data_IF_244087089713
#
_entry.id   IF_244087089713
#
_cell.length_a   1.000
_cell.length_b   1.000
_cell.length_c   1.000
_cell.angle_alpha   90.00
_cell.angle_beta   90.00
_cell.angle_gamma   90.00
#
_symmetry.space_group_name_H-M   'P 1'
#
loop_
_entity.id
_entity.type
_entity.pdbx_description
1 polymer ?
#
# COMPACT_ATOMS: atom_id res chain seq x y z
N UNK A 1 29.87 -15.61 10.79
CA UNK A 1 28.48 -14.47 10.27
C UNK A 1 28.71 -13.83 9.04
N UNK A 2 28.09 -13.73 8.19
CA UNK A 2 28.48 -13.48 7.24
C UNK A 2 27.84 -11.70 7.39
N UNK A 3 28.58 -10.72 6.49
CA UNK A 3 28.44 -9.59 6.58
C UNK A 3 27.82 -8.96 5.69
N UNK A 4 27.15 -9.95 4.85
CA UNK A 4 26.50 -9.13 3.60
C UNK A 4 25.15 -8.55 4.15
N UNK A 5 24.63 -7.36 3.34
CA UNK A 5 23.80 -6.83 3.46
C UNK A 5 22.09 -7.94 3.38
N UNK A 6 21.48 -7.91 3.99
CA UNK A 6 20.61 -8.60 3.75
C UNK A 6 19.34 -7.63 3.16
N UNK A 7 18.66 -7.94 1.96
CA UNK A 7 17.56 -6.93 1.49
C UNK A 7 16.24 -8.05 1.21
N UNK A 8 15.30 -7.68 2.13
CA UNK A 8 14.10 -8.03 3.17
C UNK A 8 12.95 -7.90 2.30
N UNK A 9 13.00 -6.36 1.43
CA UNK A 9 11.71 -6.13 0.07
C UNK A 9 12.64 -5.04 -0.24
N UNK A 10 11.92 -4.47 -1.47
CA UNK A 10 11.77 -3.52 -2.23
C UNK A 10 10.15 -2.57 -1.86
N UNK A 11 9.73 -1.68 -1.58
CA UNK A 11 8.24 -0.71 -1.04
C UNK A 11 8.42 0.58 -2.03
N UNK A 12 7.27 0.65 -2.65
CA UNK A 12 7.10 1.48 -3.65
C UNK A 12 5.78 2.30 -2.78
N UNK A 13 5.21 3.41 -3.10
CA UNK A 13 3.78 4.03 -2.58
C UNK A 13 3.68 4.49 -3.61
N UNK A 14 1.98 3.89 -4.21
CA UNK A 14 1.20 4.13 -5.32
C UNK A 14 -0.18 4.94 -4.57
N UNK A 15 -0.23 6.16 -5.24
CA UNK A 15 -1.24 6.93 -5.32
C UNK A 15 -3.02 6.04 -6.02
N UNK A 16 -3.56 6.09 -5.04
CA UNK A 16 -4.92 5.16 -5.52
C UNK A 16 -5.67 6.53 -6.39
N UNK A 17 -5.69 6.26 -7.45
CA UNK A 17 -7.19 7.13 -8.17
C UNK A 17 -8.22 7.85 -7.20
N UNK A 18 -8.49 8.48 -7.39
CA UNK A 18 -9.83 9.29 -7.05
C UNK A 18 -11.23 7.99 -6.84
N UNK A 19 -11.29 7.50 -8.03
CA UNK A 19 -12.62 6.77 -8.03
C UNK A 19 -12.01 5.44 -7.59
N UNK A 20 -11.29 5.16 -7.24
CA UNK A 20 -11.18 3.58 -6.28
C UNK A 20 -10.53 3.97 -4.98
N UNK A 21 -10.70 5.17 -4.27
CA UNK A 21 -10.42 5.51 -3.35
C UNK A 21 -11.69 5.25 -2.15
N UNK A 22 -11.36 4.13 -0.92
CA UNK A 22 -12.47 4.19 -0.13
C UNK A 22 -11.94 4.72 1.18
N UNK A 23 -13.48 4.41 2.01
CA UNK A 23 -12.90 4.85 3.61
C UNK A 23 -13.32 3.36 4.35
N UNK A 24 -12.39 3.88 5.54
CA UNK A 24 -12.72 2.50 6.44
C UNK A 24 -12.30 3.18 7.86
N UNK A 25 -12.52 2.13 9.19
CA UNK A 25 -12.36 2.48 9.94
C UNK A 25 -11.53 1.91 11.34
N UNK A 26 -10.69 3.12 11.47
CA UNK A 26 -9.65 2.10 12.80
C UNK A 26 -9.79 2.67 14.08
N UNK A 27 -10.11 2.36 15.21
CA UNK A 27 -10.32 2.59 16.63
C UNK A 27 -11.37 4.10 16.54
N UNK A 28 -12.64 3.60 15.73
CA UNK A 28 -13.09 4.46 15.69
C UNK A 28 -13.38 5.73 14.71
N UNK A 29 -12.03 6.10 13.88
CA UNK A 29 -11.93 7.01 13.47
C UNK A 29 -11.96 6.80 12.00
N UNK A 30 -12.25 7.18 10.97
CA UNK A 30 -12.53 7.24 9.29
C UNK A 30 -11.42 7.49 8.66
N UNK A 31 -11.10 6.84 7.85
CA UNK A 31 -10.16 7.30 7.17
C UNK A 31 -10.45 7.57 5.78
N UNK A 32 -9.79 8.21 4.57
CA UNK A 32 -10.20 7.73 3.48
C UNK A 32 -8.60 7.61 2.66
N UNK A 33 -8.52 6.33 2.11
CA UNK A 33 -7.26 5.31 1.69
C UNK A 33 -6.57 6.38 0.10
N UNK A 34 -5.66 6.56 0.12
CA UNK A 34 -5.59 7.65 -0.66
C UNK A 34 -3.74 7.03 -1.75
N UNK A 35 -2.83 5.92 -0.53
CA UNK A 35 -2.17 5.36 -0.84
C UNK A 35 -2.02 4.00 -1.06
N UNK A 36 -1.78 3.38 -1.67
CA UNK A 36 -0.56 1.88 -1.22
C UNK A 36 0.86 1.94 -1.13
N UNK A 37 0.91 1.09 0.18
CA UNK A 37 2.30 0.61 -0.08
C UNK A 37 2.90 -0.71 -0.58
N UNK A 38 3.45 -1.38 -1.91
CA UNK A 38 3.20 -2.23 -2.40
C UNK A 38 4.84 -2.87 -1.99
N UNK A 39 4.81 -3.49 -1.68
CA UNK A 39 6.76 -4.58 -1.27
C UNK A 39 6.48 -5.55 -2.49
N UNK A 40 7.66 -5.62 -2.72
CA UNK A 40 8.26 -6.43 -3.79
C UNK A 40 9.19 -7.73 -2.82
N UNK A 41 8.35 -8.46 -2.82
CA UNK A 41 9.36 -9.96 -1.49
C UNK A 41 10.97 -10.60 -2.73
N UNK A 42 11.52 -10.85 -2.14
CA UNK A 42 12.62 -11.73 -3.12
C UNK A 42 12.34 -12.73 -3.78
N UNK A 43 10.97 -13.58 -3.21
CA UNK A 43 10.54 -14.76 -3.53
C UNK A 43 9.55 -14.51 -4.90
N UNK A 44 9.21 -13.31 -4.91
CA UNK A 44 8.25 -12.60 -6.18
C UNK A 44 7.14 -12.72 -5.68
N UNK A 45 6.56 -13.03 -4.27
CA UNK A 45 5.21 -12.37 -3.85
C UNK A 45 5.26 -10.87 -3.62
N UNK A 46 4.06 -10.27 -3.54
CA UNK A 46 3.56 -9.33 -3.58
C UNK A 46 2.62 -8.96 -1.99
N UNK A 47 3.40 -7.65 -1.04
CA UNK A 47 2.98 -7.44 -0.01
C UNK A 47 2.08 -5.89 0.21
N UNK A 48 1.06 -6.14 0.31
CA UNK A 48 0.24 -4.77 0.21
C UNK A 48 -0.50 -4.27 1.57
N UNK A 49 -0.40 -3.12 1.37
CA UNK A 49 -1.01 -1.76 3.27
C UNK A 49 -1.45 -0.82 2.31
N UNK A 50 -2.72 -0.57 2.61
CA UNK A 50 -3.60 1.10 2.02
C UNK A 50 -3.16 1.95 3.25
N UNK A 51 -3.01 2.87 3.03
CA UNK A 51 -2.90 3.89 3.99
C UNK A 51 -3.68 5.25 3.69
N UNK A 52 -4.25 6.00 4.87
CA UNK A 52 -5.44 6.90 4.32
C UNK A 52 -5.20 8.44 5.48
N UNK A 53 -5.93 9.11 5.07
CA UNK A 53 -6.24 10.44 5.83
C UNK A 53 -7.31 10.36 6.69
N UNK A 54 -7.48 11.04 7.87
CA UNK A 54 -8.68 10.92 8.59
C UNK A 54 -9.88 11.87 7.94
N UNK A 55 -10.66 11.37 7.40
CA UNK A 55 -11.95 12.27 7.30
C UNK A 55 -12.70 13.33 7.55
N UNK A 56 -12.32 13.65 9.02
CA UNK A 56 -12.42 14.70 9.88
C UNK A 56 -11.53 15.71 9.78
N UNK A 57 -10.18 15.59 8.79
CA UNK A 57 -8.94 16.42 8.84
C UNK A 57 -7.87 16.04 9.93
N UNK A 58 -6.92 16.76 9.92
CA UNK A 58 -5.41 16.39 10.53
C UNK A 58 -4.79 15.35 9.65
N UNK A 59 -3.70 15.24 10.75
CA UNK A 59 -2.34 14.65 10.31
C UNK A 59 -2.83 13.12 10.95
N UNK A 60 -3.03 11.94 10.42
CA UNK A 60 -3.98 11.00 10.81
C UNK A 60 -2.18 9.90 10.85
N UNK A 61 -2.18 9.39 12.04
CA UNK A 61 -1.31 8.25 12.61
C UNK A 61 -1.08 7.15 11.45
N UNK A 62 0.57 7.06 11.10
CA UNK A 62 0.84 6.00 10.05
C UNK A 62 -0.30 4.70 10.65
N UNK A 63 -1.55 4.61 10.56
CA UNK A 63 -2.55 3.41 10.36
C UNK A 63 -2.34 2.61 8.83
N UNK A 64 -1.84 1.38 8.54
CA UNK A 64 -2.03 0.21 7.39
C UNK A 64 -3.55 0.09 7.85
N UNK A 65 -4.06 -0.26 6.67
CA UNK A 65 -5.88 -0.91 6.32
C UNK A 65 -5.44 -1.69 5.23
N UNK A 66 -5.89 -3.02 5.82
CA UNK A 66 -6.40 -3.96 4.29
C UNK A 66 -6.69 -3.48 2.95
N UNK A 67 -5.95 -4.01 1.89
CA UNK A 67 -6.50 -3.90 1.00
C UNK A 67 -7.86 -4.77 0.66
N UNK A 68 -8.90 -4.12 0.16
CA UNK A 68 -10.07 -4.92 -0.40
C UNK A 68 -9.71 -6.30 -1.56
N UNK A 69 -9.99 -6.93 -0.89
CA UNK A 69 -10.49 -8.32 -2.64
C UNK A 69 -11.25 -7.87 -3.65
N UNK A 70 -10.70 -7.13 -4.68
CA UNK A 70 -11.55 -6.89 -5.75
C UNK A 70 -10.65 -6.55 -6.61
N UNK A 71 -11.24 -6.60 -7.95
CA UNK A 71 -10.08 -6.62 -9.39
C UNK A 71 -9.82 -5.84 -9.22
N UNK A 72 -10.01 -4.40 -8.93
CA UNK A 72 -9.51 -2.86 -9.27
C UNK A 72 -8.38 -2.49 -8.53
N UNK A 73 -8.41 -2.59 -6.97
CA UNK A 73 -7.08 -2.33 -6.50
C UNK A 73 -5.96 -3.52 -6.59
N UNK A 74 -6.46 -5.08 -6.81
CA UNK A 74 -5.22 -6.15 -7.50
C UNK A 74 -4.55 -5.82 -8.28
N UNK A 75 -5.21 -5.09 -9.96
CA UNK A 75 -4.72 -4.69 -10.85
C UNK A 75 -4.15 -3.52 -10.72
N UNK A 76 -4.04 -2.28 -9.76
CA UNK A 76 -3.22 -1.29 -9.39
C UNK A 76 -2.32 -1.62 -8.94
N UNK A 77 -2.02 -2.84 -8.10
CA UNK A 77 -0.94 -3.82 -7.42
C UNK A 77 -0.37 -3.98 -8.16
N UNK A 78 -0.79 -5.22 -9.35
CA UNK A 78 0.08 -5.48 -10.04
C UNK A 78 0.87 -4.99 -11.68
N UNK A 79 0.16 -3.88 -12.00
CA UNK A 79 0.44 -2.87 -12.53
C UNK A 79 1.94 -1.80 -11.77
N UNK A 80 1.76 -1.34 -11.16
CA UNK A 80 2.88 -0.65 -10.24
C UNK A 80 3.94 -1.86 -10.04
N UNK A 81 3.88 -2.91 -8.98
CA UNK A 81 4.99 -3.47 -9.21
C UNK A 81 5.81 -3.94 -10.49
N UNK A 82 4.99 -4.23 -11.65
CA UNK A 82 5.61 -4.61 -13.03
C UNK A 82 6.31 -3.24 -13.52
N UNK A 83 6.00 -1.83 -13.66
CA UNK A 83 6.47 -0.68 -13.81
C UNK A 83 7.95 -0.29 -12.65
N UNK A 84 7.78 -0.98 -10.93
CA UNK A 84 8.64 -0.67 -10.87
C UNK A 84 10.06 -1.92 -10.66
N UNK A 85 9.10 -2.68 -10.86
CA UNK A 85 10.65 -3.75 -11.43
C UNK A 85 11.42 -3.31 -13.07
N UNK A 86 11.10 -2.09 -13.77
CA UNK A 86 11.75 -2.25 -14.87
C UNK A 86 12.50 -0.27 -14.82
N UNK A 87 12.61 0.35 -13.70
CA UNK A 87 13.25 1.69 -12.96
C UNK A 87 14.57 0.86 -12.90
#
# INVERSE_FOLDING_TARGET
MSSDLEVSALAINVTIPQALRWTDTRRGEAFTLTILNVRLLPDGHLAVKAYGRPVGGGRGAYVSFPVPDKPEPAALVADAAGRAGAL
#
